data_IF_931082575041
#
_entry.id   IF_931082575041
#
_cell.length_a   1.000
_cell.length_b   1.000
_cell.length_c   1.000
_cell.angle_alpha   90.00
_cell.angle_beta   90.00
_cell.angle_gamma   90.00
#
_symmetry.space_group_name_H-M   'P 1'
#
loop_
_entity.id
_entity.type
_entity.pdbx_description
1 polymer ?
#
# COMPACT_ATOMS: atom_id res chain seq x y z
N UNK A 1 -12.35 12.15 5.05
CA UNK A 1 -13.12 12.69 5.04
C UNK A 1 -13.23 14.03 5.26
N UNK A 2 -12.90 14.64 5.88
CA UNK A 2 -12.05 16.12 6.22
C UNK A 2 -11.30 16.58 4.99
N UNK A 3 -10.34 15.88 4.79
CA UNK A 3 -9.34 16.47 3.51
C UNK A 3 -10.34 16.49 1.73
N UNK A 4 -11.37 15.49 1.81
CA UNK A 4 -12.55 15.38 0.71
C UNK A 4 -13.31 16.27 0.80
N UNK A 5 -14.13 16.54 2.19
CA UNK A 5 -15.06 17.56 2.50
C UNK A 5 -14.35 19.12 1.77
N UNK A 6 -12.97 19.54 2.71
CA UNK A 6 -12.29 20.31 2.23
C UNK A 6 -12.01 21.36 0.86
N UNK A 7 -11.93 20.07 -0.31
CA UNK A 7 -11.81 19.94 -1.47
C UNK A 7 -13.73 20.33 -2.01
N UNK A 8 -13.89 19.48 -1.59
CA UNK A 8 -15.59 18.81 -2.38
C UNK A 8 -16.89 19.25 -1.18
N UNK A 9 -17.36 20.49 -0.80
CA UNK A 9 -17.90 20.79 0.73
C UNK A 9 -19.32 20.06 -0.13
N UNK A 10 -19.58 19.95 -1.09
CA UNK A 10 -21.37 19.62 -1.19
C UNK A 10 -21.24 17.89 -1.73
N UNK A 11 -20.32 17.42 -2.00
CA UNK A 11 -19.76 15.98 -2.28
C UNK A 11 -20.37 15.00 -1.60
N UNK A 12 -20.83 14.00 -1.86
CA UNK A 12 -21.53 12.67 -1.69
C UNK A 12 -20.52 12.22 -1.19
N UNK A 13 -20.64 11.70 0.79
CA UNK A 13 -19.41 10.79 1.16
C UNK A 13 -19.83 9.64 1.55
N UNK A 14 -20.94 8.97 0.66
CA UNK A 14 -21.86 7.75 1.12
C UNK A 14 -20.88 6.42 0.67
N UNK A 15 -20.41 6.24 -0.18
CA UNK A 15 -19.41 5.33 -1.03
C UNK A 15 -18.57 5.10 0.10
N UNK A 16 -17.55 6.35 -0.06
CA UNK A 16 -16.63 6.34 1.23
C UNK A 16 -16.60 5.97 2.77
N UNK A 17 -17.98 6.37 3.52
CA UNK A 17 -18.41 5.32 4.51
C UNK A 17 -18.84 4.40 4.71
N UNK A 18 -19.43 3.84 3.37
CA UNK A 18 -19.79 2.43 3.09
C UNK A 18 -17.99 1.48 3.04
N UNK A 19 -17.38 2.07 2.50
CA UNK A 19 -15.82 1.49 2.43
C UNK A 19 -15.47 1.14 3.21
N UNK A 20 -15.18 1.82 4.31
CA UNK A 20 -14.73 1.94 5.67
C UNK A 20 -15.29 1.04 6.38
N UNK A 21 -16.62 0.78 6.16
CA UNK A 21 -17.38 0.35 7.37
C UNK A 21 -17.10 -1.13 6.74
N UNK A 22 -16.92 -1.58 5.40
CA UNK A 22 -16.98 -2.77 4.68
C UNK A 22 -15.61 -3.45 4.86
N UNK A 23 -14.33 -3.07 5.11
CA UNK A 23 -13.14 -2.55 5.29
C UNK A 23 -12.66 -3.08 6.77
N UNK A 24 -13.82 -2.54 7.63
CA UNK A 24 -13.42 -3.00 8.96
C UNK A 24 -14.33 -4.32 9.54
N UNK A 25 -15.38 -4.49 8.59
CA UNK A 25 -15.85 -5.90 8.61
C UNK A 25 -14.90 -6.96 8.14
N UNK A 26 -14.47 -6.53 6.71
CA UNK A 26 -13.62 -7.83 6.13
C UNK A 26 -12.44 -7.88 7.19
N UNK A 27 -12.34 -7.29 7.66
CA UNK A 27 -10.34 -7.71 8.50
C UNK A 27 -10.76 -8.01 9.74
N UNK A 28 -11.92 -7.65 10.26
CA UNK A 28 -12.51 -8.72 11.89
C UNK A 28 -13.20 -9.28 11.57
N UNK A 29 -13.37 -10.40 10.02
CA UNK A 29 -13.70 -11.84 9.46
C UNK A 29 -15.63 -11.56 9.48
N UNK A 30 -15.81 -10.43 9.67
CA UNK A 30 -17.72 -10.24 10.03
C UNK A 30 -18.17 -9.91 8.32
N UNK A 31 -17.10 -9.54 7.53
CA UNK A 31 -17.51 -9.73 5.72
C UNK A 31 -17.59 -11.40 5.38
N UNK A 32 -19.16 -11.24 4.42
CA UNK A 32 -19.55 -12.40 3.64
C UNK A 32 -18.21 -13.08 3.24
N UNK A 33 -18.13 -14.55 3.31
CA UNK A 33 -17.07 -15.06 2.38
C UNK A 33 -15.99 -15.18 2.92
N UNK A 34 -15.10 -14.39 3.74
CA UNK A 34 -13.76 -13.83 4.48
C UNK A 34 -13.74 -14.44 5.42
N UNK A 35 -12.61 -14.73 5.79
CA UNK A 35 -11.69 -15.05 7.08
C UNK A 35 -11.31 -13.80 7.92
N UNK A 36 -11.15 -13.47 9.08
CA UNK A 36 -10.27 -11.96 9.40
C UNK A 36 -9.15 -12.10 8.73
N UNK A 37 -8.63 -11.03 8.66
CA UNK A 37 -6.96 -11.02 8.26
C UNK A 37 -6.33 -11.30 9.48
N UNK A 38 -5.29 -12.20 8.73
CA UNK A 38 -4.13 -13.08 9.59
C UNK A 38 -2.55 -12.17 9.47
N UNK A 39 -2.47 -11.13 8.87
CA UNK A 39 -1.20 -10.52 8.53
C UNK A 39 -1.06 -9.39 9.30
N UNK A 40 0.61 -9.71 9.58
CA UNK A 40 0.58 -8.82 10.76
C UNK A 40 1.40 -7.25 10.23
N UNK A 41 2.00 -7.55 9.20
CA UNK A 41 2.72 -6.33 8.06
C UNK A 41 1.63 -5.76 7.73
N UNK A 42 0.95 -6.49 6.89
CA UNK A 42 -0.44 -5.81 6.17
C UNK A 42 -2.04 -5.85 6.38
N UNK A 43 -1.91 -5.27 7.74
CA UNK A 43 -3.08 -4.95 8.79
C UNK A 43 -3.85 -3.74 8.32
N UNK A 44 -4.85 -3.58 9.81
CA UNK A 44 -5.73 -2.43 8.85
C UNK A 44 -4.93 -0.65 9.07
N UNK A 45 -3.87 -0.74 9.72
CA UNK A 45 -3.12 0.35 10.30
C UNK A 45 -2.50 0.99 9.33
N UNK A 46 -1.61 -0.54 8.28
CA UNK A 46 -1.00 -0.40 6.95
C UNK A 46 -1.56 0.45 6.09
N UNK A 47 -3.16 -0.21 5.60
CA UNK A 47 -4.02 0.56 4.99
C UNK A 47 -4.78 1.65 5.00
N UNK A 48 -4.74 1.96 6.37
CA UNK A 48 -5.48 3.18 6.70
C UNK A 48 -4.66 4.10 6.68
N UNK A 49 -3.10 4.38 6.79
CA UNK A 49 -1.79 4.63 6.42
C UNK A 49 -1.29 5.72 5.00
N UNK A 50 -1.78 4.29 4.24
CA UNK A 50 -1.85 4.20 3.03
C UNK A 50 -3.15 4.95 2.29
N UNK A 51 -4.38 4.45 2.76
CA UNK A 51 -5.29 5.62 2.33
C UNK A 51 -5.28 7.09 2.49
N UNK A 52 -4.71 7.22 3.70
CA UNK A 52 -4.44 8.72 4.06
C UNK A 52 -3.50 9.62 3.59
N UNK A 53 -2.58 8.50 3.03
CA UNK A 53 -1.33 9.42 1.74
C UNK A 53 -1.71 9.48 0.75
N UNK A 54 -2.84 9.06 -0.09
CA UNK A 54 -3.23 8.89 -1.34
C UNK A 54 -4.45 9.59 -1.35
N UNK A 55 -5.06 9.88 0.08
CA UNK A 55 -5.88 11.53 0.33
C UNK A 55 -5.03 12.82 0.17
N UNK A 56 -3.98 12.66 0.93
CA UNK A 56 -2.99 14.11 0.98
C UNK A 56 -2.38 13.85 -0.41
N UNK A 57 -1.99 13.32 -1.26
CA UNK A 57 -1.31 13.10 -2.34
C UNK A 57 -2.47 14.06 -3.78
N UNK A 58 -3.56 13.39 -3.34
CA UNK A 58 -4.57 14.20 -4.27
C UNK A 58 -4.96 15.66 -4.07
N UNK A 59 -5.36 15.30 -2.65
CA UNK A 59 -5.16 17.08 -2.06
C UNK A 59 -4.30 18.00 -2.58
N UNK A 60 -2.93 17.85 -2.75
CA UNK A 60 -1.88 18.72 -2.93
C UNK A 60 -1.85 18.65 -4.35
N UNK A 61 -2.00 18.06 -5.48
CA UNK A 61 -2.34 18.00 -6.77
C UNK A 61 -3.40 18.91 -6.79
N UNK A 62 -4.68 19.09 -6.33
CA UNK A 62 -5.59 20.02 -6.45
C UNK A 62 -5.46 21.11 -6.09
N UNK A 63 -4.45 21.39 -4.92
CA UNK A 63 -4.17 22.45 -4.75
C UNK A 63 -3.01 23.25 -5.49
N UNK A 64 -2.42 22.41 -6.47
CA UNK A 64 -1.09 22.80 -6.69
C UNK A 64 -1.40 22.99 -8.19
N UNK A 65 -2.24 22.54 -9.05
CA UNK A 65 -2.57 22.63 -10.47
C UNK A 65 -2.81 23.69 -10.52
N UNK A 66 -2.36 23.84 -12.10
CA UNK A 66 -2.45 24.85 -13.20
C UNK A 66 -2.72 24.72 -14.61
N UNK A 67 -4.01 24.92 -14.40
CA UNK A 67 -4.30 24.30 -15.81
C UNK A 67 -4.62 23.57 -16.23
N UNK A 68 -3.89 22.15 -15.86
CA UNK A 68 -4.54 21.17 -15.62
C UNK A 68 -5.70 20.27 -15.15
N UNK A 69 -6.05 18.87 -15.55
CA UNK A 69 -7.61 18.49 -15.63
C UNK A 69 -7.45 18.32 -14.32
N UNK A 70 -8.67 18.54 -13.45
CA UNK A 70 -9.13 18.28 -11.95
C UNK A 70 -9.13 16.47 -11.79
N UNK A 71 -9.24 16.34 -11.31
CA UNK A 71 -9.77 15.00 -10.50
C UNK A 71 -11.28 15.26 -10.33
N UNK A 72 -11.20 16.04 -9.25
CA UNK A 72 -12.86 16.19 -8.87
C UNK A 72 -13.30 15.22 -8.18
N UNK A 73 -14.20 14.83 -7.48
CA UNK A 73 -14.73 14.42 -6.13
C UNK A 73 -15.14 12.64 -6.48
N UNK A 74 -15.16 12.36 -8.23
CA UNK A 74 -15.49 10.99 -8.73
C UNK A 74 -14.51 10.30 -8.06
N UNK A 75 -12.76 10.84 -9.13
CA UNK A 75 -11.65 10.00 -8.95
C UNK A 75 -11.04 10.36 -7.31
N UNK A 76 -11.25 11.08 -6.53
CA UNK A 76 -11.06 11.15 -5.20
C UNK A 76 -11.57 10.09 -4.67
N UNK A 77 -12.89 9.95 -4.80
CA UNK A 77 -13.31 8.47 -4.24
C UNK A 77 -13.02 7.00 -4.39
N UNK A 78 -12.63 7.03 -5.64
CA UNK A 78 -12.02 6.59 -6.71
C UNK A 78 -10.92 5.87 -6.04
N UNK A 79 -9.66 6.82 -6.00
CA UNK A 79 -8.33 6.65 -5.22
C UNK A 79 -8.45 6.01 -4.33
N UNK A 80 -9.33 6.76 -2.86
CA UNK A 80 -9.48 6.62 -1.79
C UNK A 80 -9.95 4.50 -1.31
N UNK A 81 -11.01 4.64 -2.26
CA UNK A 81 -11.41 3.53 -2.33
C UNK A 81 -10.37 2.36 -2.59
N UNK A 82 -9.71 2.42 -3.66
CA UNK A 82 -8.89 1.45 -4.49
C UNK A 82 -7.89 1.61 -3.22
N UNK A 83 -6.99 2.42 -2.60
CA UNK A 83 -6.80 2.48 -1.65
C UNK A 83 -6.67 1.82 -0.18
N UNK A 84 -8.41 2.28 0.22
CA UNK A 84 -8.63 1.00 1.23
C UNK A 84 -8.63 -0.44 1.04
N UNK A 85 -8.39 -1.05 0.27
CA UNK A 85 -8.54 -2.47 -0.74
C UNK A 85 -7.41 -2.32 -1.42
N UNK A 86 -6.70 -1.95 -1.72
CA UNK A 86 -5.03 -2.68 -2.00
C UNK A 86 -4.38 -3.86 -1.65
N UNK A 87 -4.69 -3.97 0.01
CA UNK A 87 -4.15 -5.41 0.34
C UNK A 87 -5.30 -6.62 0.34
N UNK A 88 -6.25 -6.19 0.16
CA UNK A 88 -7.47 -7.10 0.51
C UNK A 88 -7.32 -8.35 -0.32
N UNK A 89 -6.10 -8.56 -0.87
CA UNK A 89 -5.98 -10.35 -1.99
C UNK A 89 -4.96 -10.49 -0.58
N UNK A 90 -4.67 -10.29 0.42
CA UNK A 90 -3.89 -10.91 1.42
C UNK A 90 -5.17 -11.27 2.92
N UNK A 91 -6.54 -11.35 2.72
CA UNK A 91 -7.48 -11.50 3.74
C UNK A 91 -8.02 -12.85 2.68
N UNK A 92 -7.91 -14.15 3.05
CA UNK A 92 -8.67 -15.47 2.98
C UNK A 92 -9.87 -15.64 2.88
N UNK A 93 -10.08 -16.21 1.79
CA UNK A 93 -11.65 -16.50 1.73
C UNK A 93 -11.94 -17.80 2.66
N UNK A 94 -13.26 -18.01 3.16
CA UNK A 94 -13.58 -19.58 3.44
C UNK A 94 -13.65 -20.46 2.62
N UNK A 95 -13.87 -20.54 1.59
CA UNK A 95 -13.39 -21.53 0.50
C UNK A 95 -12.06 -22.03 0.26
N UNK A 96 -11.23 -21.06 0.95
CA UNK A 96 -9.46 -21.57 0.90
C UNK A 96 -8.84 -22.57 1.75
N UNK A 97 -8.94 -23.67 1.15
CA UNK A 97 -8.44 -25.07 1.76
C UNK A 97 -7.32 -25.31 1.91
N UNK A 98 -6.42 -24.56 1.07
CA UNK A 98 -4.91 -24.54 0.58
C UNK A 98 -3.87 -24.06 1.97
N UNK A 99 -4.26 -22.14 1.88
CA UNK A 99 -3.21 -21.55 2.58
C UNK A 99 -3.94 -21.88 4.14
N UNK A 100 -2.81 -21.62 5.27
CA UNK A 100 -3.01 -21.55 6.25
C UNK A 100 -3.20 -19.77 6.61
N UNK A 101 -2.56 -19.32 5.68
CA UNK A 101 -2.17 -17.34 6.18
C UNK A 101 -1.74 -16.52 4.89
N UNK A 102 -2.61 -15.30 5.07
CA UNK A 102 -2.87 -14.51 3.99
C UNK A 102 -1.06 -14.26 3.40
N UNK A 103 -0.30 -13.81 4.35
CA UNK A 103 1.17 -13.99 3.42
C UNK A 103 1.42 -14.83 2.30
N UNK A 104 0.60 -15.77 2.77
CA UNK A 104 1.09 -17.07 1.06
C UNK A 104 0.95 -16.38 -0.17
N UNK A 105 -0.11 -15.28 0.22
CA UNK A 105 -0.23 -14.03 -1.04
C UNK A 105 0.47 -13.93 -1.89
N UNK A 106 1.55 -13.21 -0.72
CA UNK A 106 2.43 -12.37 -1.38
C UNK A 106 2.66 -11.93 -2.91
N UNK A 107 2.59 -13.24 -3.24
CA UNK A 107 3.04 -12.99 -5.00
C UNK A 107 1.47 -12.59 -5.81
N UNK A 108 0.78 -12.93 -5.43
CA UNK A 108 -0.85 -12.96 -6.16
C UNK A 108 -1.58 -12.04 -5.70
N UNK A 109 -1.70 -11.03 -3.96
CA UNK A 109 -2.29 -10.47 -3.54
C UNK A 109 -2.72 -9.20 -4.60
N UNK A 110 -1.80 -8.51 -4.83
CA UNK A 110 -2.87 -7.40 -5.88
C UNK A 110 -3.56 -7.89 -6.81
N UNK A 111 -3.43 -8.73 -7.42
CA UNK A 111 -4.42 -9.60 -9.11
C UNK A 111 -5.93 -10.10 -8.37
N UNK A 112 -5.53 -10.90 -6.70
CA UNK A 112 -7.02 -11.19 -5.93
C UNK A 112 -8.17 -9.98 -5.75
N UNK A 113 -6.50 -9.14 -4.52
CA UNK A 113 -7.72 -7.75 -4.81
C UNK A 113 -8.57 -7.10 -5.81
N UNK A 114 -7.64 -7.23 -7.28
CA UNK A 114 -8.04 -6.52 -8.11
C UNK A 114 -9.16 -7.43 -8.97
N UNK A 115 -9.58 -8.54 -8.56
CA UNK A 115 -10.55 -9.53 -8.98
C UNK A 115 -11.90 -8.70 -7.76
N UNK A 116 -11.61 -8.55 -6.52
CA UNK A 116 -12.46 -8.08 -5.50
C UNK A 116 -13.22 -6.37 -5.90
N UNK A 117 -12.12 -5.66 -5.89
CA UNK A 117 -12.62 -4.45 -6.18
C UNK A 117 -13.34 -4.41 -7.70
N UNK A 118 -13.30 -5.35 -8.63
CA UNK A 118 -14.07 -5.21 -10.06
C UNK A 118 -15.32 -5.85 -9.37
N UNK A 119 -15.53 -7.19 -8.29
CA UNK A 119 -17.30 -7.41 -7.96
C UNK A 119 -17.71 -6.31 -6.67
N UNK A 120 -17.12 -5.50 -5.79
CA UNK A 120 -17.39 -5.23 -4.91
C UNK A 120 -17.54 -3.46 -5.40
N UNK A 121 -16.93 -2.90 -6.21
CA UNK A 121 -17.68 -1.08 -6.35
C UNK A 121 -18.97 -1.10 -7.26
N UNK A 122 -19.44 -1.82 -7.88
CA UNK A 122 -20.89 -2.44 -7.94
C UNK A 122 -21.95 -2.31 -7.05
N UNK A 123 -21.54 -2.91 -6.12
CA UNK A 123 -22.12 -3.46 -5.15
C UNK A 123 -22.23 -1.48 -4.01
N UNK A 124 -21.25 -0.98 -4.14
CA UNK A 124 -21.05 0.56 -3.63
C UNK A 124 -22.40 1.23 -4.59
N UNK A 125 -22.66 1.49 -5.68
CA UNK A 125 -23.16 2.29 -6.83
C UNK A 125 -21.92 2.71 -7.09
N UNK A 126 -20.78 2.07 -7.60
CA UNK A 126 -19.68 2.73 -8.62
C UNK A 126 -19.03 1.84 -10.10
N UNK A 127 -20.26 0.61 -10.45
CA UNK A 127 -19.79 -0.17 -11.36
C UNK A 127 -19.36 0.32 -12.45
N UNK A 128 -19.10 1.83 -12.78
CA UNK A 128 -18.40 2.41 -13.82
C UNK A 128 -16.80 2.70 -13.79
N UNK A 129 -16.65 2.61 -12.31
CA UNK A 129 -15.60 2.62 -12.24
C UNK A 129 -14.83 1.61 -11.57
N UNK A 130 -15.25 -0.21 -11.69
CA UNK A 130 -14.68 -1.42 -11.18
C UNK A 130 -13.82 -1.35 -11.91
N UNK A 131 -13.98 -1.79 -13.38
CA UNK A 131 -12.48 -1.78 -14.67
C UNK A 131 -11.67 -1.07 -14.20
N UNK A 132 -11.71 0.15 -14.26
CA UNK A 132 -10.78 1.18 -13.68
C UNK A 132 -9.96 0.78 -12.27
N UNK A 133 -10.70 0.72 -11.49
CA UNK A 133 -9.85 0.24 -10.36
C UNK A 133 -9.05 -0.98 -9.70
N UNK A 134 -9.40 -1.92 -10.54
CA UNK A 134 -8.69 -3.11 -10.96
C UNK A 134 -7.44 -3.01 -11.72
N UNK A 135 -7.68 -2.06 -12.62
CA UNK A 135 -6.67 -1.88 -13.27
C UNK A 135 -5.47 -0.88 -12.50
N UNK A 136 -6.02 -0.22 -11.41
CA UNK A 136 -5.12 0.96 -10.61
C UNK A 136 -4.40 0.34 -9.76
N UNK A 137 -4.97 -1.27 -9.00
CA UNK A 137 -4.77 -1.41 -7.97
C UNK A 137 -3.35 -2.02 -8.13
N UNK A 138 -3.02 -2.17 -9.61
CA UNK A 138 -2.17 -3.15 -9.85
C UNK A 138 -0.26 -2.05 -9.91
N UNK A 139 -0.82 -0.73 -9.59
CA UNK A 139 -0.05 0.30 -9.74
C UNK A 139 1.18 -0.31 -7.95
N UNK A 140 0.20 -0.29 -7.49
CA UNK A 140 1.10 -0.85 -5.91
C UNK A 140 2.44 -1.79 -6.03
N UNK A 141 1.66 -3.11 -6.64
CA UNK A 141 2.18 -4.08 -6.61
C UNK A 141 3.57 -4.82 -7.64
N UNK A 142 4.35 -5.31 -7.81
CA UNK A 142 5.45 -6.08 -9.18
C UNK A 142 4.72 -7.01 -9.86
N UNK A 143 3.62 -7.64 -9.65
CA UNK A 143 3.18 -8.04 -10.42
C UNK A 143 2.78 -8.27 -11.77
N UNK A 144 2.21 -6.98 -11.90
CA UNK A 144 2.35 -6.71 -13.72
C UNK A 144 3.39 -5.17 -13.74
N UNK A 145 4.11 -5.61 -15.13
CA UNK A 145 4.91 -3.86 -14.97
C UNK A 145 4.47 -2.83 -15.59
N UNK A 146 4.42 -1.59 -14.43
CA UNK A 146 3.57 -0.38 -15.45
C UNK A 146 3.41 -0.08 -16.56
N UNK A 147 4.33 -0.54 -17.73
CA UNK A 147 4.08 -0.16 -18.56
C UNK A 147 2.83 -1.17 -19.60
N UNK A 148 2.67 -2.07 -19.11
CA UNK A 148 1.88 -2.85 -19.08
C UNK A 148 -0.02 -2.86 -18.53
N UNK A 149 -0.49 -1.51 -17.76
CA UNK A 149 -0.97 -1.44 -17.16
C UNK A 149 -1.76 -0.59 -17.72
N UNK A 150 -3.56 -1.55 -18.37
CA UNK A 150 -4.03 -0.33 -19.17
C UNK A 150 -4.94 0.20 -18.45
N UNK A 151 -4.81 1.63 -18.26
CA UNK A 151 -5.81 2.57 -17.97
C UNK A 151 -6.50 3.72 -18.92
N UNK A 152 -7.64 3.96 -19.10
CA UNK A 152 -8.01 4.49 -20.25
C UNK A 152 -7.40 6.11 -20.93
N UNK A 153 -6.82 6.76 -19.77
CA UNK A 153 -6.23 8.05 -20.11
C UNK A 153 -5.10 8.28 -19.41
N UNK A 154 -4.60 9.42 -19.43
CA UNK A 154 -3.36 10.44 -18.06
C UNK A 154 -4.11 10.49 -17.38
N UNK A 155 -5.09 11.10 -16.77
CA UNK A 155 -5.80 11.31 -15.40
C UNK A 155 -5.63 9.88 -14.33
N UNK A 156 -6.04 8.89 -15.05
CA UNK A 156 -5.97 6.89 -14.70
C UNK A 156 -4.99 6.73 -14.11
N UNK A 157 -3.85 6.78 -15.31
CA UNK A 157 -2.58 6.70 -14.94
C UNK A 157 -1.73 7.61 -14.08
N UNK A 158 -2.12 8.78 -13.76
CA UNK A 158 -1.46 9.50 -12.50
C UNK A 158 -2.20 9.70 -11.10
N UNK A 159 -3.14 9.36 -11.17
CA UNK A 159 -3.79 8.86 -10.04
C UNK A 159 -3.24 6.75 -9.44
N UNK A 160 -3.18 6.19 -10.54
CA UNK A 160 -2.60 4.93 -9.99
C UNK A 160 -1.00 4.98 -10.04
N UNK A 161 -0.54 5.79 -10.61
CA UNK A 161 1.03 6.94 -10.03
C UNK A 161 0.87 7.02 -8.34
N UNK A 162 -0.23 7.62 -8.25
CA UNK A 162 -0.61 8.46 -6.46
C UNK A 162 -0.35 7.31 -5.66
N UNK A 163 -1.66 6.15 -6.26
CA UNK A 163 -1.86 5.02 -5.57
C UNK A 163 -0.60 3.99 -5.24
N UNK A 164 0.47 4.27 -6.28
CA UNK A 164 1.51 3.05 -5.51
C UNK A 164 2.50 3.87 -5.10
N UNK A 165 2.45 5.31 -5.40
CA UNK A 165 3.34 6.37 -4.29
C UNK A 165 3.22 6.75 -3.17
N UNK A 166 1.80 6.54 -2.76
CA UNK A 166 1.03 6.67 -1.39
C UNK A 166 1.60 5.06 -0.64
N UNK A 167 1.41 3.88 -1.20
CA UNK A 167 1.73 2.47 -0.64
C UNK A 167 3.60 3.02 -0.01
N UNK A 168 4.37 2.99 -0.79
CA UNK A 168 5.84 3.14 -0.30
C UNK A 168 5.76 4.33 0.51
N UNK A 169 4.97 5.57 -0.08
CA UNK A 169 5.30 6.46 1.15
C UNK A 169 5.37 6.22 2.51
N UNK A 170 4.01 5.69 2.77
CA UNK A 170 3.22 5.58 3.77
C UNK A 170 3.39 4.76 5.01
N UNK A 171 4.32 3.89 4.59
CA UNK A 171 5.22 2.63 4.82
C UNK A 171 6.71 2.92 4.93
N UNK A 172 6.94 3.40 4.47
CA UNK A 172 8.82 3.74 4.51
C UNK A 172 8.78 5.10 5.70
N UNK A 173 7.53 6.01 5.66
CA UNK A 173 7.80 7.05 6.39
C UNK A 173 7.37 6.90 8.02
N UNK A 174 6.81 5.35 8.39
CA UNK A 174 6.13 5.28 9.61
C UNK A 174 7.67 5.29 10.38
N UNK A 175 7.68 5.53 11.68
CA UNK A 175 8.97 5.85 12.35
C UNK A 175 9.08 4.18 12.76
N UNK A 176 8.51 3.35 13.11
CA UNK A 176 8.68 1.94 13.23
C UNK A 176 8.83 1.32 12.31
N UNK A 177 9.17 1.93 11.50
CA UNK A 177 9.21 0.84 10.01
C UNK A 177 10.28 -0.21 10.08
N UNK A 178 11.22 0.36 10.24
CA UNK A 178 12.56 -1.14 10.35
C UNK A 178 12.10 -2.08 11.04
N UNK A 179 12.05 -1.80 12.84
CA UNK A 179 10.82 -2.82 13.07
C UNK A 179 9.89 -3.87 12.91
N UNK A 180 9.12 -2.86 12.37
CA UNK A 180 7.83 -3.67 11.60
C UNK A 180 8.61 -4.48 10.80
N UNK A 181 9.36 -4.24 9.79
CA UNK A 181 10.18 -5.50 9.12
C UNK A 181 10.93 -6.31 9.61
N UNK A 182 11.36 -5.99 10.87
CA UNK A 182 12.04 -7.10 11.29
C UNK A 182 11.28 -8.08 12.48
N UNK A 183 9.94 -7.56 12.80
CA UNK A 183 9.00 -8.45 13.67
C UNK A 183 7.84 -8.97 13.27
N UNK A 184 7.17 -8.19 12.04
CA UNK A 184 6.13 -8.55 10.96
C UNK A 184 6.32 -8.87 9.66
N UNK A 185 7.11 -8.59 8.77
CA UNK A 185 7.37 -8.15 7.62
C UNK A 185 8.22 -9.53 7.03
N UNK A 186 9.44 -9.99 8.00
CA UNK A 186 9.89 -10.99 7.83
C UNK A 186 9.31 -12.09 8.02
N UNK A 187 8.64 -12.68 9.06
CA UNK A 187 7.65 -13.86 9.12
C UNK A 187 6.54 -13.81 8.05
N UNK A 188 6.23 -12.94 7.35
CA UNK A 188 5.43 -12.99 6.47
C UNK A 188 5.94 -13.12 5.00
N UNK A 189 7.29 -12.58 5.19
CA UNK A 189 8.47 -13.33 3.92
C UNK A 189 8.20 -14.48 3.91
N UNK A 190 8.22 -15.65 5.21
CA UNK A 190 9.04 -16.97 5.05
C UNK A 190 7.35 -17.65 4.44
N UNK A 191 5.85 -16.72 5.18
CA UNK A 191 5.04 -17.67 4.55
C UNK A 191 4.35 -17.75 3.56
N UNK A 192 4.92 -16.65 2.94
CA UNK A 192 4.54 -16.37 1.50
C UNK A 192 6.07 -17.20 0.32
N UNK A 193 6.71 -17.30 1.10
CA UNK A 193 8.15 -17.99 0.48
C UNK A 193 8.65 -16.93 -0.46
N UNK A 194 9.17 -16.05 0.21
CA UNK A 194 9.94 -14.47 -0.43
C UNK A 194 11.62 -14.71 0.12
N UNK A 195 11.48 -15.21 1.52
CA UNK A 195 12.65 -15.04 2.74
C UNK A 195 13.74 -16.02 2.31
N UNK A 196 12.67 -17.52 1.56
CA UNK A 196 13.69 -18.56 0.81
C UNK A 196 13.23 -18.59 -0.84
N UNK A 197 13.69 -18.75 -1.63
CA UNK A 197 14.19 -19.09 -2.74
C UNK A 197 14.14 -20.49 -3.29
N UNK A 198 13.16 -20.93 -4.29
CA UNK A 198 13.63 -22.32 -4.49
C UNK A 198 13.77 -22.08 -6.16
N UNK A 199 15.29 -22.60 -6.66
CA UNK A 199 15.12 -22.14 -8.15
C UNK A 199 14.69 -23.63 -9.14
N UNK A 200 14.74 -23.71 -10.55
CA UNK A 200 14.11 -24.46 -11.35
C UNK A 200 15.01 -26.02 -10.83
N UNK A 201 16.32 -26.52 -9.91
CA UNK A 201 16.83 -27.51 -9.89
C UNK A 201 15.80 -27.44 -8.46
N UNK A 202 15.32 -27.40 -7.72
CA UNK A 202 14.84 -27.02 -6.60
C UNK A 202 15.78 -26.74 -5.31
N UNK A 203 17.08 -26.70 -5.78
CA UNK A 203 17.54 -25.68 -4.41
C UNK A 203 17.25 -24.50 -3.79
N UNK A 204 17.06 -24.43 -2.80
CA UNK A 204 16.96 -23.28 -1.75
C UNK A 204 17.63 -22.17 -1.70
N UNK A 205 17.78 -20.94 -1.85
CA UNK A 205 18.32 -20.38 -2.28
C UNK A 205 17.73 -19.19 -0.78
N UNK A 206 18.64 -19.11 0.39
CA UNK A 206 18.37 -17.91 1.33
C UNK A 206 18.43 -16.26 0.96
N UNK A 207 17.17 -15.77 1.18
CA UNK A 207 17.14 -14.43 0.27
C UNK A 207 17.30 -13.48 1.61
N UNK A 208 16.84 -14.08 2.65
CA UNK A 208 16.51 -12.85 3.90
C UNK A 208 16.90 -14.61 5.04
N UNK A 209 17.98 -14.23 6.29
CA UNK A 209 18.24 -15.08 7.17
C UNK A 209 17.04 -15.48 8.48
N UNK A 210 17.39 -13.72 8.69
CA UNK A 210 16.23 -13.57 9.83
C UNK A 210 15.62 -12.36 9.77
N UNK A 211 15.29 -11.25 10.54
CA UNK A 211 14.40 -10.32 10.70
C UNK A 211 15.31 -8.65 10.65
N UNK A 212 16.60 -9.41 11.13
CA UNK A 212 18.13 -8.88 11.52
C UNK A 212 18.40 -8.63 9.79
N UNK A 213 18.53 -9.45 9.51
CA UNK A 213 19.12 -9.51 7.87
C UNK A 213 17.92 -8.89 7.16
N UNK A 214 16.84 -8.98 6.89
CA UNK A 214 16.37 -8.34 6.03
C UNK A 214 16.69 -7.01 6.76
N UNK A 215 16.32 -6.16 7.57
CA UNK A 215 16.71 -4.79 8.17
C UNK A 215 18.33 -4.36 7.00
N UNK A 216 19.19 -5.38 7.73
CA UNK A 216 20.52 -4.95 7.30
C UNK A 216 20.04 -5.29 5.87
N UNK A 217 19.77 -5.83 5.03
CA UNK A 217 19.24 -5.47 3.78
C UNK A 217 18.66 -4.33 3.39
N UNK A 218 18.05 -3.68 3.64
CA UNK A 218 16.36 -2.62 3.32
C UNK A 218 17.47 -1.26 3.03
N UNK A 219 18.76 -1.12 2.65
CA UNK A 219 19.10 0.05 2.09
C UNK A 219 19.13 -0.51 0.00
N UNK A 220 19.08 -1.78 0.26
CA UNK A 220 18.96 -2.59 -1.10
C UNK A 220 17.58 -2.01 -1.66
N UNK A 221 16.61 -2.58 -0.81
CA UNK A 221 15.08 -2.20 -0.94
C UNK A 221 15.29 -0.23 -1.10
N UNK A 222 15.23 0.47 -0.37
CA UNK A 222 15.30 1.81 -0.39
C UNK A 222 15.50 2.25 -1.61
N UNK A 223 16.66 2.09 -1.97
CA UNK A 223 17.22 2.52 -3.66
C UNK A 223 16.31 1.85 -5.03
N UNK A 224 15.80 0.91 -4.69
CA UNK A 224 14.76 0.37 -5.76
C UNK A 224 13.60 1.35 -5.38
N UNK A 225 12.95 1.57 -4.35
CA UNK A 225 11.92 2.13 -3.49
C UNK A 225 11.78 3.45 -4.44
N UNK A 226 12.99 4.49 -4.25
CA UNK A 226 13.52 5.53 -4.42
C UNK A 226 13.40 5.87 -5.89
N UNK A 227 13.79 4.87 -6.67
CA UNK A 227 14.23 5.11 -8.11
C UNK A 227 12.61 4.58 -8.85
N UNK A 228 11.57 3.86 -8.06
CA UNK A 228 10.23 3.55 -8.54
C UNK A 228 9.26 4.83 -8.59
N UNK A 229 9.77 5.40 -7.16
CA UNK A 229 8.48 6.82 -6.52
C UNK A 229 9.34 7.66 -7.82
N UNK A 230 10.35 8.19 -7.91
CA UNK A 230 11.02 9.33 -8.59
C UNK A 230 10.65 9.23 -10.50
N UNK A 231 10.84 7.81 -10.97
CA UNK A 231 10.81 7.57 -12.01
C UNK A 231 9.89 6.47 -12.56
N UNK A 232 9.39 5.61 -12.07
CA UNK A 232 8.27 4.92 -12.44
C UNK A 232 7.03 5.36 -12.20
N UNK A 233 6.98 6.19 -11.01
CA UNK A 233 5.64 6.12 -10.90
C UNK A 233 5.76 7.92 -11.11
N UNK A 234 6.69 8.90 -11.54
CA UNK A 234 6.68 10.08 -12.25
C UNK A 234 6.81 11.33 -10.82
N UNK A 235 6.99 10.84 -10.05
CA UNK A 235 7.44 11.77 -8.91
C UNK A 235 6.19 11.90 -7.65
N UNK A 236 5.60 11.59 -8.05
CA UNK A 236 3.77 11.83 -7.71
C UNK A 236 3.75 12.09 -6.17
N UNK A 237 4.74 11.83 -5.32
CA UNK A 237 5.06 11.50 -3.96
C UNK A 237 5.13 12.75 -3.86
N UNK A 238 5.52 14.13 -4.74
CA UNK A 238 6.05 15.61 -4.44
C UNK A 238 4.91 16.08 -4.12
N UNK A 239 3.51 15.78 -4.25
CA UNK A 239 2.52 16.51 -4.19
C UNK A 239 2.15 16.81 -2.48
N UNK A 240 2.34 15.89 -1.87
CA UNK A 240 2.36 15.61 -0.46
C UNK A 240 2.99 17.05 0.20
N UNK A 241 3.99 17.81 -0.43
CA UNK A 241 4.42 18.88 0.08
C UNK A 241 3.20 20.34 0.08
N UNK A 242 2.66 20.25 -1.22
CA UNK A 242 2.16 21.56 -1.29
C UNK A 242 -0.08 21.06 -0.22
N UNK A 243 0.12 19.40 0.07
CA UNK A 243 -0.71 19.00 1.22
C UNK A 243 -0.46 19.79 2.42
N UNK A 244 0.59 19.60 2.69
CA UNK A 244 1.66 20.29 4.06
C UNK A 244 2.02 21.72 4.00
N UNK A 245 1.92 22.18 2.94
CA UNK A 245 2.17 24.09 3.28
C UNK A 245 3.52 24.55 2.54
N UNK A 246 4.52 23.24 2.21
CA UNK A 246 5.85 23.70 1.48
C UNK A 246 6.84 22.58 1.87
N UNK A 247 6.47 21.82 3.17
CA UNK A 247 7.22 20.63 3.42
C UNK A 247 6.89 19.45 3.18
N UNK A 248 7.74 18.35 2.77
CA UNK A 248 6.92 17.11 2.36
C UNK A 248 7.51 16.08 3.58
N UNK A 249 6.72 16.18 4.49
CA UNK A 249 7.07 15.53 6.36
C UNK A 249 7.26 13.20 5.98
N UNK A 250 6.70 13.31 4.45
CA UNK A 250 6.49 12.03 4.54
C UNK A 250 8.25 12.05 3.57
N UNK A 251 8.71 12.33 3.22
CA UNK A 251 10.24 12.49 2.50
C UNK A 251 11.18 12.84 4.05
N UNK A 252 10.77 13.51 4.19
CA UNK A 252 11.60 13.97 5.67
C UNK A 252 11.68 12.55 6.11
N UNK A 253 10.83 11.77 7.04
CA UNK A 253 10.72 10.67 7.77
C UNK A 253 11.08 9.52 6.73
N UNK A 254 11.05 9.32 6.22
CA UNK A 254 11.33 8.41 5.14
C UNK A 254 13.12 8.47 4.82
N UNK A 255 13.51 9.68 4.62
CA UNK A 255 15.24 10.05 4.57
C UNK A 255 15.57 10.00 5.96
N UNK A 256 14.88 9.98 7.46
CA UNK A 256 15.28 9.46 8.12
C UNK A 256 15.37 7.96 8.50
N UNK A 257 14.59 7.37 8.34
CA UNK A 257 14.80 5.84 7.84
C UNK A 257 16.33 5.21 6.92
N UNK A 258 15.78 5.47 5.94
CA UNK A 258 17.04 5.40 5.05
C UNK A 258 18.48 5.76 5.92
N UNK A 259 18.90 6.59 6.32
CA UNK A 259 19.77 6.82 7.08
C UNK A 259 20.50 6.22 8.12
N UNK A 260 19.15 5.77 9.15
CA UNK A 260 19.39 4.65 10.57
C UNK A 260 19.24 3.57 9.75
N UNK A 261 18.82 3.01 8.67
CA UNK A 261 19.34 1.48 8.49
C UNK A 261 20.38 1.58 7.41
N UNK A 262 20.99 2.85 6.68
CA UNK A 262 22.26 2.66 6.40
C UNK A 262 23.32 2.44 7.32
N UNK A 263 23.24 2.91 8.69
CA UNK A 263 23.82 2.89 9.78
C UNK A 263 24.03 1.70 10.19
N UNK A 264 22.64 0.56 10.46
CA UNK A 264 23.05 -0.44 10.86
C UNK A 264 23.62 -1.55 9.83
N UNK A 265 23.09 -1.43 8.33
CA UNK A 265 23.68 -2.15 7.52
C UNK A 265 25.17 -1.95 6.94
N UNK A 266 25.95 -0.73 7.68
CA UNK A 266 27.44 -0.64 7.88
C UNK A 266 28.14 -1.39 8.84
N UNK A 267 27.39 -1.40 9.97
CA UNK A 267 27.91 -1.94 11.50
C UNK A 267 27.69 -3.36 11.71
N UNK A 268 26.76 -3.80 10.46
CA UNK A 268 26.04 -5.16 10.69
C UNK A 268 25.25 -5.41 12.10
N UNK A 269 24.84 -4.22 12.54
CA UNK A 269 23.84 -4.39 14.00
C UNK A 269 23.05 -3.91 13.74
N UNK A 270 21.50 -4.68 14.14
CA UNK A 270 20.21 -3.82 14.72
C UNK A 270 20.37 -3.92 15.85
N UNK A 271 20.72 -3.56 16.97
CA UNK A 271 20.54 -3.17 18.86
C UNK A 271 19.97 -1.94 19.36
N UNK A 272 19.74 -1.31 18.11
CA UNK A 272 19.38 0.09 17.67
C UNK A 272 18.04 0.45 17.41
N UNK A 273 17.74 -0.44 17.18
CA UNK A 273 15.53 -1.41 17.18
C UNK A 273 15.62 -1.17 18.09
N UNK A 274 14.86 -0.17 18.95
CA UNK A 274 14.11 -0.62 20.25
C UNK A 274 12.86 0.15 20.67
N UNK A 275 11.98 0.97 18.97
CA UNK A 275 10.68 1.06 19.37
C UNK A 275 9.68 -0.07 18.92
N UNK A 276 8.72 -0.05 19.88
CA UNK A 276 7.94 -1.29 19.89
C UNK A 276 6.63 -0.83 19.21
N UNK A 277 6.32 -1.08 17.45
CA UNK A 277 5.39 -0.74 16.66
C UNK A 277 3.98 -1.20 17.83
N UNK A 278 2.94 -0.21 17.41
CA UNK A 278 1.68 -0.48 18.03
C UNK A 278 1.33 -1.76 17.81
N UNK A 279 0.55 -2.64 18.72
CA UNK A 279 -0.29 -3.37 18.69
C UNK A 279 -0.93 -3.40 17.19
N UNK A 280 -1.16 -5.00 16.70
CA UNK A 280 -2.06 -5.10 15.50
C UNK A 280 -3.61 -5.14 16.19
N UNK A 281 -4.20 -4.62 15.10
CA UNK A 281 -5.62 -3.92 15.49
C UNK A 281 -6.34 -5.53 15.13
N UNK A 282 -5.60 -6.85 14.42
CA UNK A 282 -6.17 -7.71 14.20
C UNK A 282 -6.97 -8.88 15.13
N UNK A 283 -7.06 -7.98 16.39
CA UNK A 283 -7.27 -8.63 18.01
C UNK A 283 -8.91 -8.53 18.06
#
# INVERSE_FOLDING_TARGET
QRIYLDLYPSAPTRQIDHAFRDLTRLYQGEFPGYYPCDTAYHDVQHVLDVTLAMARLIDGYERSRIGTQPFGDSLFRLGVITALFHDMGYVRELTDNEHKNGAEYTRTHVSRGSIFLKDYLPKIGMAEMADIAAELIHFTGYETPLGKINVPSPIYRLLGSMLGSADIIAQMADRCYLEKCRDRLYPEFVAGGIAIKRNSEGVEQVVFASGEDLVIKTPGFFRGATKRLDIDLGGCHSYAQQHFGGQNLYLEELNKNIHFAQEMSAEADTSMLKRKPPETLTQ
#
